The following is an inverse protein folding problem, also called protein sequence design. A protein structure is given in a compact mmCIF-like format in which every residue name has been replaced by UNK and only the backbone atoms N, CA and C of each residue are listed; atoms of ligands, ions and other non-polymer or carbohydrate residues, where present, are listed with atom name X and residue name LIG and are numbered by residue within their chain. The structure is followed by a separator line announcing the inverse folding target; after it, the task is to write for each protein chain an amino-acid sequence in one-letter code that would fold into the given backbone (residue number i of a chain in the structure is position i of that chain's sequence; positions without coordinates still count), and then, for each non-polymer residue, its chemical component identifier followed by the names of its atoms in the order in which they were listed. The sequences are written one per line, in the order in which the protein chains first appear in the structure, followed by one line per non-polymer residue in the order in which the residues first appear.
data_IF_770803762701
#
_entry.id   IF_770803762701
#
_cell.length_a   1.000
_cell.length_b   1.000
_cell.length_c   1.000
_cell.angle_alpha   90.00
_cell.angle_beta   90.00
_cell.angle_gamma   90.00
#
_symmetry.space_group_name_H-M   'P 1'
#
loop_
_entity.id
_entity.type
_entity.pdbx_description
1 polymer ?
#
# COMPACT_ATOMS: atom_id res chain seq x y z
N UNK A 1 -7.62 -27.36 -2.04
CA UNK A 1 -7.78 -26.21 -0.95
C UNK A 1 -8.84 -26.08 -0.25
N UNK A 2 -8.82 -26.25 1.01
CA UNK A 2 -10.56 -25.41 1.66
C UNK A 2 -10.74 -24.49 1.39
N UNK A 3 -12.32 -24.01 1.78
CA UNK A 3 -12.86 -23.14 1.48
C UNK A 3 -12.19 -22.12 2.60
N UNK A 4 -12.21 -22.50 3.63
CA UNK A 4 -11.46 -21.54 4.81
C UNK A 4 -10.37 -21.12 4.41
N UNK A 5 -9.34 -22.01 3.69
CA UNK A 5 -7.81 -21.83 3.13
C UNK A 5 -7.55 -20.78 2.09
N UNK A 6 -8.50 -20.61 1.35
CA UNK A 6 -8.84 -19.46 0.33
C UNK A 6 -9.19 -18.10 0.73
N UNK A 7 -10.39 -17.93 1.74
CA UNK A 7 -10.58 -16.80 2.21
C UNK A 7 -9.97 -16.34 2.80
N UNK A 8 -8.99 -17.28 4.13
CA UNK A 8 -7.83 -16.35 4.93
C UNK A 8 -6.71 -15.48 3.79
N UNK A 9 -6.78 -16.41 2.67
CA UNK A 9 -5.56 -15.86 1.59
C UNK A 9 -5.86 -14.58 1.01
N UNK A 10 -7.58 -14.17 1.00
CA UNK A 10 -8.06 -13.14 -0.02
C UNK A 10 -8.28 -11.91 1.14
N UNK A 11 -8.11 -12.10 2.96
CA UNK A 11 -8.34 -11.50 3.60
C UNK A 11 -6.59 -10.83 3.58
N UNK A 12 -5.72 -11.53 3.89
CA UNK A 12 -4.18 -11.57 3.70
C UNK A 12 -4.09 -9.92 2.80
N UNK A 13 -4.38 -11.31 1.52
CA UNK A 13 -4.14 -9.85 0.20
C UNK A 13 -4.77 -8.88 0.32
N UNK A 14 -6.42 -8.65 0.76
CA UNK A 14 -6.72 -7.33 1.25
C UNK A 14 -6.42 -6.59 2.04
N UNK A 15 -5.53 -7.12 2.90
CA UNK A 15 -4.69 -6.25 4.25
C UNK A 15 -3.62 -5.62 3.68
N UNK A 16 -3.15 -6.43 2.88
CA UNK A 16 -1.93 -5.64 2.21
C UNK A 16 -2.26 -4.44 1.23
N UNK A 17 -3.49 -4.53 0.48
CA UNK A 17 -3.94 -4.19 -0.63
C UNK A 17 -4.92 -2.04 0.12
N UNK A 18 -5.34 -2.82 1.33
CA UNK A 18 -5.95 -1.62 2.30
C UNK A 18 -4.70 -0.81 3.00
N UNK A 19 -3.52 -1.63 3.19
CA UNK A 19 -2.48 -0.69 3.59
C UNK A 19 -1.99 -0.18 2.85
N UNK A 20 -1.72 -0.08 1.60
CA UNK A 20 -1.19 0.68 0.29
C UNK A 20 -2.11 1.66 0.09
N UNK A 21 -3.09 1.82 0.28
CA UNK A 21 -4.43 2.47 -0.34
C UNK A 21 -4.89 3.95 1.39
N UNK A 22 -4.41 3.34 2.38
CA UNK A 22 -4.39 4.35 3.63
C UNK A 22 -3.15 5.51 3.68
N UNK A 23 -2.68 5.06 2.83
CA UNK A 23 -0.67 5.69 2.58
C UNK A 23 -1.32 6.80 1.53
N UNK A 24 -2.45 6.52 0.74
CA UNK A 24 -2.91 7.75 -0.37
C UNK A 24 -2.29 9.28 -0.27
N UNK A 25 -2.98 9.36 1.23
CA UNK A 25 -3.72 10.60 1.39
C UNK A 25 -2.00 11.19 1.53
N UNK A 26 -1.16 10.59 2.56
CA UNK A 26 0.35 11.13 3.07
C UNK A 26 1.04 11.00 1.51
N UNK A 27 1.00 10.46 0.37
CA UNK A 27 1.38 9.64 -0.46
C UNK A 27 1.48 11.18 -1.99
N UNK A 28 0.48 11.91 -1.88
CA UNK A 28 -0.32 12.59 -2.16
C UNK A 28 0.28 13.96 -1.96
N UNK A 29 0.98 14.25 -0.52
CA UNK A 29 1.52 15.45 0.34
C UNK A 29 2.81 15.75 -0.01
N UNK A 30 3.39 14.32 -0.61
CA UNK A 30 4.74 13.77 -1.17
C UNK A 30 5.26 14.68 -2.48
N UNK A 31 3.97 14.84 -3.12
CA UNK A 31 4.14 14.91 -4.84
C UNK A 31 4.83 13.60 -5.48
N UNK A 32 4.38 12.68 -4.88
CA UNK A 32 5.45 11.77 -5.71
C UNK A 32 4.21 11.83 -7.12
N UNK A 33 5.44 11.29 -8.09
CA UNK A 33 4.97 11.35 -9.48
C UNK A 33 3.73 10.95 -9.54
N UNK A 34 2.76 11.33 -10.32
CA UNK A 34 1.62 11.13 -11.28
C UNK A 34 1.49 9.31 -11.45
N UNK A 35 2.04 8.95 -12.03
CA UNK A 35 2.69 7.61 -12.59
C UNK A 35 2.22 7.20 -10.59
N UNK A 36 2.42 7.53 -9.58
CA UNK A 36 2.12 6.37 -8.58
C UNK A 36 0.64 6.56 -8.63
N UNK A 37 -0.08 7.70 -8.17
CA UNK A 37 -1.36 7.80 -8.02
C UNK A 37 -2.30 7.24 -9.23
N UNK A 38 -1.62 7.02 -10.41
CA UNK A 38 -2.65 6.37 -11.57
C UNK A 38 -2.45 4.65 -11.20
N UNK A 39 -1.24 4.31 -10.50
CA UNK A 39 -1.11 2.70 -10.09
C UNK A 39 -1.94 2.64 -8.91
N UNK A 40 -2.10 3.68 -8.23
CA UNK A 40 -3.41 3.13 -7.00
C UNK A 40 -4.33 3.11 -7.67
N UNK A 41 -4.84 4.00 -8.09
CA UNK A 41 -6.45 3.86 -8.99
C UNK A 41 -6.47 2.35 -9.74
N UNK A 42 -5.67 1.98 -10.37
CA UNK A 42 -5.20 0.19 -10.56
C UNK A 42 -5.53 -0.57 -9.57
N UNK A 43 -5.30 -0.15 -8.61
CA UNK A 43 -5.21 -1.16 -7.19
C UNK A 43 -6.72 -1.15 -6.49
N UNK A 44 -7.08 -0.11 -6.79
CA UNK A 44 -8.32 -0.06 -6.38
C UNK A 44 -9.39 -0.71 -7.05
N UNK A 45 -9.03 -0.50 -8.50
CA UNK A 45 -10.24 -1.63 -8.76
C UNK A 45 -9.73 -3.00 -9.15
N UNK A 46 -8.35 -3.24 -8.82
CA UNK A 46 -8.84 -4.99 -8.49
C UNK A 46 -9.59 -5.31 -7.22
N UNK A 47 -9.29 -4.72 -6.09
CA UNK A 47 -9.72 -4.78 -4.89
C UNK A 47 -11.29 -5.34 -4.65
N UNK A 48 -11.99 -4.31 -6.11
CA UNK A 48 -13.68 -4.41 -6.15
C UNK A 48 -13.88 -5.92 -6.89
N UNK A 49 -12.66 -6.69 -7.69
CA UNK A 49 -12.67 -7.60 -8.23
C UNK A 49 -11.92 -8.97 -7.18
N UNK A 50 -11.81 -9.03 -5.89
CA UNK A 50 -10.41 -9.76 -5.48
C UNK A 50 -11.49 -10.57 -4.87
N UNK A 51 -13.06 -10.61 -4.69
CA UNK A 51 -13.83 -11.90 -3.89
C UNK A 51 -13.89 -13.25 -4.91
N UNK A 52 -13.44 -12.93 -6.37
CA UNK A 52 -13.85 -13.96 -7.11
C UNK A 52 -12.70 -14.34 -7.66
N UNK A 53 -11.32 -14.24 -7.15
CA UNK A 53 -10.41 -14.31 -7.75
C UNK A 53 -9.67 -15.77 -6.34
N UNK A 54 -9.12 -16.62 -7.26
CA UNK A 54 -8.56 -18.15 -6.77
C UNK A 54 -7.23 -17.17 -6.90
N UNK A 55 -6.19 -17.33 -5.30
CA UNK A 55 -5.11 -17.18 -5.55
C UNK A 55 -4.16 -17.92 -4.48
N UNK A 56 -3.21 -18.39 -5.00
CA UNK A 56 -2.00 -19.28 -4.01
C UNK A 56 -1.31 -18.68 -2.48
N UNK A 57 -1.03 -19.74 -2.15
CA UNK A 57 -0.18 -19.26 -1.06
C UNK A 57 1.39 -18.62 -1.34
N UNK A 58 1.86 -18.87 -2.26
CA UNK A 58 3.25 -17.99 -2.59
C UNK A 58 2.74 -17.04 -3.67
N UNK A 59 1.48 -16.44 -4.12
CA UNK A 59 1.34 -15.22 -4.79
C UNK A 59 0.99 -14.35 -3.34
N UNK A 60 0.41 -14.60 -2.94
CA UNK A 60 0.09 -13.67 -1.30
C UNK A 60 1.41 -13.29 -0.55
N UNK A 61 2.06 -14.44 -0.36
CA UNK A 61 3.62 -14.24 0.62
C UNK A 61 4.45 -12.92 -0.42
N UNK A 62 4.25 -13.44 -1.84
CA UNK A 62 4.80 -12.44 -2.72
C UNK A 62 4.46 -10.68 -2.67
N UNK A 63 3.41 -11.26 -2.37
CA UNK A 63 2.64 -9.39 -2.31
C UNK A 63 2.47 -9.05 -1.07
N UNK A 64 2.88 -9.52 0.22
CA UNK A 64 2.82 -9.51 1.75
C UNK A 64 4.37 -8.65 1.86
N UNK A 65 5.32 -9.51 0.83
CA UNK A 65 6.70 -9.43 0.97
C UNK A 65 7.01 -8.04 -0.12
N UNK A 66 6.29 -7.75 -1.16
CA UNK A 66 6.03 -6.37 -1.80
C UNK A 66 5.62 -5.47 -1.01
N UNK A 67 4.64 -5.22 -0.71
CA UNK A 67 4.27 -4.56 0.49
C UNK A 67 5.17 -3.95 1.77
N UNK A 68 5.73 -5.39 2.26
CA UNK A 68 6.39 -4.78 3.24
C UNK A 68 7.74 -3.85 2.88
N UNK A 69 8.19 -4.65 1.81
CA UNK A 69 9.56 -3.27 1.21
C UNK A 69 9.03 -1.98 0.91
N UNK A 70 7.82 -1.98 0.14
CA UNK A 70 7.34 -0.95 -0.14
C UNK A 70 7.30 0.22 1.28
N UNK A 71 6.32 -0.03 2.10
CA UNK A 71 6.37 0.75 3.32
C UNK A 71 7.74 0.75 3.86
N UNK A 72 9.19 -0.03 4.10
CA UNK A 72 10.18 0.27 4.46
C UNK A 72 10.93 1.24 3.63
N UNK A 73 10.92 1.38 2.30
CA UNK A 73 11.09 2.34 1.09
C UNK A 73 10.82 3.94 1.79
N UNK A 74 9.03 3.70 2.20
CA UNK A 74 8.37 5.02 1.87
C UNK A 74 8.93 6.03 3.92
N UNK A 75 9.33 5.13 4.76
CA UNK A 75 9.80 5.60 5.86
C UNK A 75 10.97 7.23 5.91
N UNK A 76 11.44 6.82 4.84
CA UNK A 76 12.55 7.62 4.36
C UNK A 76 11.89 9.24 3.98
N UNK A 77 11.49 9.01 2.69
CA UNK A 77 10.61 10.50 2.23
C UNK A 77 8.96 10.64 2.93
N UNK A 78 8.50 10.01 3.94
CA UNK A 78 7.81 10.61 5.13
C UNK A 78 8.50 10.87 6.24
N UNK A 79 9.48 10.68 6.67
CA UNK A 79 10.01 11.17 7.69
C UNK A 79 10.70 12.34 7.61
N UNK A 80 11.31 12.01 6.25
CA UNK A 80 11.66 14.07 5.69
C UNK A 80 10.70 14.90 5.41
N UNK A 81 9.88 15.06 5.13
CA UNK A 81 8.53 15.27 4.78
C UNK A 81 7.77 16.22 6.29
N UNK A 82 7.95 15.72 7.29
CA UNK A 82 7.72 15.92 8.61
C UNK A 82 8.57 16.59 9.58
N UNK A 83 10.10 16.24 9.05
CA UNK A 83 11.30 17.09 9.68
C UNK A 83 11.15 18.52 9.07
N UNK A 84 10.73 18.63 7.56
CA UNK A 84 11.05 19.81 6.68
C UNK A 84 9.71 20.72 7.48
N UNK A 85 8.59 20.45 7.21
CA UNK A 85 7.47 21.13 7.76
C UNK A 85 7.98 21.48 9.59
N UNK A 86 8.93 21.03 10.21
CA UNK A 86 8.95 21.63 11.44
C UNK A 86 10.63 22.43 11.40
N UNK A 87 11.18 22.26 10.71
CA UNK A 87 12.35 23.85 10.28
C UNK A 87 11.70 25.08 9.75
N UNK A 88 10.39 25.14 8.75
CA UNK A 88 10.12 26.20 8.42
C UNK A 88 9.02 26.97 9.68
N UNK A 89 8.63 25.87 10.88
CA UNK A 89 7.95 26.66 11.60
C UNK A 89 8.78 27.09 12.70
N UNK A 90 10.14 26.99 12.82
CA UNK A 90 10.98 27.36 13.94
C UNK A 90 12.00 28.78 13.34
N UNK A 91 11.36 28.77 12.22
CA UNK A 91 12.19 30.52 11.61
C UNK A 91 11.16 31.64 11.77
N UNK A 92 9.90 31.65 12.24
CA UNK A 92 9.17 32.75 12.45
C UNK A 92 9.22 33.25 13.76
#
# INVERSE_FOLDING_TARGET
MNGNEQQNLVIRLNNCLETILELEQELEKLDLSRNFIDELEVLKGFMRKMEKIQVSEDEVERIESATGNFLQELKLPLGQADSSSRMFMRLQ
#
